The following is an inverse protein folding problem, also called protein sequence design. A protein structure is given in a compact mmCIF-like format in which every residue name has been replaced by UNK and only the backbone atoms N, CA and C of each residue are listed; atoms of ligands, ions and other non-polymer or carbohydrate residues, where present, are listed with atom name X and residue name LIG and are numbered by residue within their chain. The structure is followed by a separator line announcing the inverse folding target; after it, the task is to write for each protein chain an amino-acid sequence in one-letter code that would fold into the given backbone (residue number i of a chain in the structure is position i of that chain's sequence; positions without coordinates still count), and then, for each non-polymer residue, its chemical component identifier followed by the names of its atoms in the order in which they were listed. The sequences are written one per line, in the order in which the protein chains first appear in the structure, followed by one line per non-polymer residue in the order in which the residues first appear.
data_IF_443900866628
#
_entry.id   IF_443900866628
#
_cell.length_a   1.000
_cell.length_b   1.000
_cell.length_c   1.000
_cell.angle_alpha   90.00
_cell.angle_beta   90.00
_cell.angle_gamma   90.00
#
_symmetry.space_group_name_H-M   'P 1'
#
loop_
_entity.id
_entity.type
_entity.pdbx_description
1 polymer ?
#
# COMPACT_ATOMS: atom_id res chain seq x y z
N UNK A 1 1.37 17.22 -26.66
CA UNK A 1 1.33 17.01 -25.00
C UNK A 1 0.23 17.01 -24.12
N UNK A 2 -0.09 15.58 -23.70
CA UNK A 2 -1.31 14.69 -23.28
C UNK A 2 -1.51 15.69 -22.43
N UNK A 3 -2.68 16.44 -21.92
CA UNK A 3 -3.80 16.94 -21.32
C UNK A 3 -3.54 15.78 -20.17
N UNK A 4 -2.84 15.27 -19.40
CA UNK A 4 -2.96 14.37 -18.43
C UNK A 4 -4.27 14.98 -17.18
N UNK A 5 -4.19 14.31 -16.68
CA UNK A 5 -5.56 14.36 -15.59
C UNK A 5 -4.78 15.07 -14.13
N UNK A 6 -4.86 16.40 -13.64
CA UNK A 6 -4.55 16.77 -12.56
C UNK A 6 -5.10 16.28 -11.19
N UNK A 7 -4.57 15.17 -10.61
CA UNK A 7 -4.84 14.78 -9.05
C UNK A 7 -4.57 16.02 -8.56
N UNK A 8 -5.70 15.40 -7.52
CA UNK A 8 -5.83 17.03 -6.45
C UNK A 8 -5.44 16.17 -4.77
N UNK A 9 -4.61 16.60 -4.07
CA UNK A 9 -4.37 15.76 -3.18
C UNK A 9 -5.37 15.62 -1.99
N UNK A 10 -5.78 14.66 -1.35
CA UNK A 10 -6.77 14.66 -0.43
C UNK A 10 -6.30 14.35 1.13
N UNK A 11 -6.13 15.16 2.34
CA UNK A 11 -5.42 14.33 3.61
C UNK A 11 -7.32 13.69 4.33
N UNK A 12 -6.29 12.61 4.68
CA UNK A 12 -7.09 11.44 6.09
C UNK A 12 -6.02 10.70 6.27
N UNK A 13 -6.23 10.54 7.55
CA UNK A 13 -4.99 9.34 8.14
C UNK A 13 -6.23 7.92 8.01
N UNK A 14 -5.17 6.75 8.08
CA UNK A 14 -6.31 5.78 8.45
C UNK A 14 -5.64 4.92 9.91
N UNK A 15 -6.44 4.99 10.71
CA UNK A 15 -5.99 4.18 11.60
C UNK A 15 -5.55 2.59 11.28
N UNK A 16 -4.35 2.10 12.49
CA UNK A 16 -4.07 1.19 12.50
C UNK A 16 -5.20 -0.34 12.20
N UNK A 17 -5.12 -1.05 11.37
CA UNK A 17 -5.66 -2.31 11.41
C UNK A 17 -7.28 -1.74 11.15
N UNK A 18 -7.31 -0.77 10.23
CA UNK A 18 -8.82 -0.17 9.90
C UNK A 18 -9.20 -0.68 8.86
N UNK A 19 -8.35 -1.07 7.70
CA UNK A 19 -8.48 -1.71 6.46
C UNK A 19 -8.01 -3.44 6.54
N UNK A 20 -8.37 -4.06 7.33
CA UNK A 20 -7.96 -5.59 7.74
C UNK A 20 -9.63 -6.14 6.87
N UNK A 21 -10.53 -5.76 7.00
CA UNK A 21 -11.69 -6.53 6.01
C UNK A 21 -11.33 -6.36 4.79
N UNK A 22 -10.78 -5.23 4.03
CA UNK A 22 -10.86 -5.44 2.84
C UNK A 22 -9.22 -6.06 2.13
N UNK A 23 -7.92 -5.71 3.27
CA UNK A 23 -7.09 -6.44 3.54
C UNK A 23 -6.87 -8.72 3.02
N UNK A 24 -8.43 -9.03 3.79
CA UNK A 24 -8.72 -9.99 4.04
C UNK A 24 -9.16 -10.62 2.72
N UNK A 25 -10.35 -9.59 2.39
CA UNK A 25 -11.07 -9.42 0.85
C UNK A 25 -9.70 -10.11 -0.58
N UNK A 26 -8.97 -9.10 -0.12
CA UNK A 26 -7.78 -8.73 -1.55
C UNK A 26 -7.18 -10.30 -1.40
N UNK A 27 -6.85 -11.00 -0.66
CA UNK A 27 -6.29 -11.98 -0.02
C UNK A 27 -6.62 -13.06 -0.48
N UNK A 28 -8.12 -13.22 -0.16
CA UNK A 28 -9.14 -14.10 -0.70
C UNK A 28 -9.23 -14.08 -2.43
N UNK A 29 -9.03 -13.19 -3.17
CA UNK A 29 -8.95 -12.91 -4.79
C UNK A 29 -8.27 -13.84 -5.51
N UNK A 30 -9.16 -14.97 -5.87
CA UNK A 30 -8.41 -15.99 -7.01
C UNK A 30 -7.28 -15.03 -8.11
N UNK A 31 -7.05 -13.87 -8.71
CA UNK A 31 -6.18 -12.36 -9.24
C UNK A 31 -5.16 -12.93 -8.47
N UNK A 32 -4.93 -12.67 -6.64
CA UNK A 32 -3.42 -12.52 -6.27
C UNK A 32 -3.06 -13.95 -6.29
N UNK A 33 -3.79 -15.10 -6.15
CA UNK A 33 -3.33 -16.25 -6.54
C UNK A 33 -2.45 -16.81 -7.47
N UNK A 34 -3.02 -16.44 -8.32
CA UNK A 34 -3.04 -16.91 -10.49
C UNK A 34 -1.86 -15.94 -10.86
N UNK A 35 -1.40 -14.43 -10.63
CA UNK A 35 -0.49 -13.99 -11.20
C UNK A 35 0.55 -14.54 -10.69
N UNK A 36 1.52 -14.69 -11.88
CA UNK A 36 2.35 -14.95 -11.86
C UNK A 36 3.98 -14.21 -11.76
N UNK A 37 4.03 -13.23 -11.19
CA UNK A 37 4.80 -12.33 -10.62
C UNK A 37 3.04 -10.58 -9.58
N UNK A 38 2.89 -11.46 -8.70
CA UNK A 38 2.12 -10.83 -8.19
C UNK A 38 2.44 -9.00 -7.56
N UNK A 39 2.92 -7.81 -8.08
CA UNK A 39 2.51 -6.83 -7.59
C UNK A 39 1.60 -6.32 -7.23
N UNK A 40 1.47 -5.16 -6.22
CA UNK A 40 -0.05 -4.68 -5.24
C UNK A 40 0.25 -3.37 -4.72
N UNK A 41 -0.51 -2.28 -5.57
CA UNK A 41 -0.27 -0.90 -5.59
C UNK A 41 -0.87 -0.51 -4.21
N UNK A 42 -0.36 0.23 -3.21
CA UNK A 42 -1.32 1.11 -2.12
C UNK A 42 -1.56 2.40 -2.57
N UNK A 43 -2.60 2.68 -2.84
CA UNK A 43 -2.61 4.22 -3.36
C UNK A 43 -2.93 4.99 -1.73
N UNK A 44 -1.94 6.00 -1.94
CA UNK A 44 -2.44 6.88 -0.84
C UNK A 44 -1.61 6.49 0.50
N UNK A 45 -0.11 5.76 0.29
CA UNK A 45 0.65 5.73 1.05
C UNK A 45 0.98 6.86 2.01
N UNK A 46 0.56 6.99 3.05
CA UNK A 46 0.26 8.27 4.00
C UNK A 46 1.81 8.43 4.58
N UNK A 47 1.96 9.49 5.69
CA UNK A 47 3.02 9.67 6.30
C UNK A 47 3.25 8.55 7.30
N UNK A 48 2.91 7.31 6.93
CA UNK A 48 2.92 6.41 8.01
C UNK A 48 2.97 5.35 6.82
N UNK A 49 3.94 4.28 6.86
CA UNK A 49 3.79 3.08 5.60
C UNK A 49 3.12 1.64 6.85
N UNK A 50 2.37 2.00 8.03
CA UNK A 50 1.53 0.91 8.77
C UNK A 50 0.80 0.07 8.08
N UNK A 51 -0.13 0.94 6.88
CA UNK A 51 -1.04 0.22 6.31
C UNK A 51 -0.57 -0.68 5.40
N UNK A 52 0.42 -0.13 4.57
CA UNK A 52 1.25 -0.94 3.26
C UNK A 52 1.71 -2.07 3.96
N UNK A 53 2.38 -1.99 5.48
CA UNK A 53 3.09 -3.12 5.68
C UNK A 53 1.73 -3.83 6.40
N UNK A 54 0.93 -3.55 6.76
CA UNK A 54 -0.39 -4.68 7.75
C UNK A 54 -0.88 -5.46 5.62
N UNK A 55 -0.59 -4.48 4.74
CA UNK A 55 -1.52 -5.06 3.59
C UNK A 55 -0.42 -6.26 3.37
N UNK A 56 0.64 -6.09 3.09
CA UNK A 56 2.25 -7.09 3.16
C UNK A 56 2.16 -8.37 3.73
N UNK A 57 2.03 -7.69 4.80
CA UNK A 57 1.89 -8.87 6.39
C UNK A 57 0.74 -10.45 5.58
N UNK A 58 -0.24 -9.75 5.13
CA UNK A 58 -1.85 -10.29 5.14
C UNK A 58 -1.85 -10.87 3.66
N UNK A 59 -1.30 -10.74 2.92
CA UNK A 59 -0.85 -10.68 1.04
C UNK A 59 -0.13 -12.47 1.45
N UNK A 60 1.34 -11.74 1.85
CA UNK A 60 1.99 -12.42 2.24
C UNK A 60 1.70 -14.19 3.05
N UNK A 61 1.22 -14.38 3.91
CA UNK A 61 0.45 -15.32 3.95
C UNK A 61 -0.41 -16.17 3.11
N UNK A 62 -0.67 -16.25 2.03
CA UNK A 62 -1.44 -16.39 0.84
C UNK A 62 -0.81 -16.53 -0.65
N UNK A 63 -0.13 -15.55 -0.63
CA UNK A 63 1.45 -15.72 -1.83
C UNK A 63 2.33 -14.87 -1.43
N UNK A 64 3.35 -16.13 -0.64
CA UNK A 64 4.30 -15.29 0.00
C UNK A 64 5.69 -14.48 -1.24
N UNK A 65 5.19 -14.57 -2.44
CA UNK A 65 6.09 -13.42 -3.62
C UNK A 65 5.65 -12.28 -3.68
N UNK A 66 4.48 -12.05 -2.86
CA UNK A 66 3.52 -10.61 -3.14
C UNK A 66 4.77 -9.68 -2.92
N UNK A 67 4.58 -8.50 -4.12
CA UNK A 67 5.31 -7.34 -3.54
C UNK A 67 3.97 -6.48 -3.66
N UNK A 68 4.32 -5.49 -2.55
CA UNK A 68 3.64 -4.52 -2.38
C UNK A 68 4.09 -2.53 -2.69
N UNK A 69 3.85 -2.19 -2.84
CA UNK A 69 4.52 -0.82 -3.40
C UNK A 69 3.43 0.41 -3.03
N UNK A 70 4.16 1.43 -2.10
CA UNK A 70 3.07 2.36 -1.66
C UNK A 70 3.18 3.22 -2.13
N UNK A 71 1.86 4.01 -3.23
CA UNK A 71 2.38 5.12 -3.99
C UNK A 71 1.29 6.56 -2.92
N UNK A 72 2.03 7.49 -3.30
CA UNK A 72 1.45 8.62 -2.43
C UNK A 72 2.23 10.10 -3.57
N UNK A 73 1.45 10.96 -3.81
CA UNK A 73 1.44 12.04 -4.17
C UNK A 73 2.29 13.00 -3.96
N UNK A 74 1.95 13.53 -2.66
CA UNK A 74 3.33 14.17 -1.86
C UNK A 74 3.98 13.60 -1.11
N UNK A 75 5.76 14.27 -1.83
CA UNK A 75 6.64 13.73 -1.65
C UNK A 75 7.09 14.18 -0.38
N UNK A 76 6.39 15.09 0.41
CA UNK A 76 6.93 15.13 1.87
C UNK A 76 6.07 14.10 3.03
N UNK A 77 5.16 13.64 2.44
CA UNK A 77 4.61 12.06 3.34
C UNK A 77 5.48 11.12 3.25
N UNK A 78 5.84 10.67 1.43
CA UNK A 78 7.00 9.63 1.26
C UNK A 78 7.93 10.18 2.33
N UNK A 79 9.15 10.61 2.39
CA UNK A 79 9.85 10.89 2.99
C UNK A 79 9.84 10.79 4.31
N UNK A 80 8.51 11.23 5.03
CA UNK A 80 8.58 10.92 6.62
C UNK A 80 7.88 9.05 6.94
N UNK A 81 7.60 8.72 5.81
CA UNK A 81 7.30 7.06 5.78
C UNK A 81 8.36 6.73 5.77
N UNK A 82 9.20 6.54 4.59
CA UNK A 82 10.52 6.15 4.65
C UNK A 82 11.48 6.05 6.14
N UNK A 83 11.92 7.58 6.44
CA UNK A 83 12.92 7.39 7.77
C UNK A 83 11.65 6.71 8.68
N UNK A 84 10.30 6.30 8.79
CA UNK A 84 9.59 5.81 9.89
C UNK A 84 9.75 4.31 9.70
N UNK A 85 9.96 3.74 8.56
CA UNK A 85 10.82 2.39 8.25
C UNK A 85 11.52 1.97 8.62
N UNK A 86 12.74 3.18 8.01
CA UNK A 86 14.07 2.86 8.37
C UNK A 86 14.25 2.43 9.81
N UNK A 87 13.60 3.41 10.90
CA UNK A 87 13.55 3.45 12.28
C UNK A 87 12.83 2.26 12.99
N UNK A 88 12.14 1.35 11.95
CA UNK A 88 11.92 0.02 12.43
C UNK A 88 11.89 -1.03 11.95
N UNK A 89 12.82 -1.32 10.96
CA UNK A 89 13.90 -2.44 10.86
C UNK A 89 15.29 -2.35 11.37
#
# INVERSE_FOLDING_TARGET
MASGAIGTVTRGTTNTNRLRRVDRWVAAQPVLRRTSDPLVVDLGYGASGVTALELHQRLAKARPDVEVVGLEIEPARVRTAEEQLVAVR
#
